data_IF_330568171979
#
_entry.id   IF_330568171979
#
_cell.length_a   1.000
_cell.length_b   1.000
_cell.length_c   1.000
_cell.angle_alpha   90.00
_cell.angle_beta   90.00
_cell.angle_gamma   90.00
#
_symmetry.space_group_name_H-M   'P 1'
#
loop_
_entity.id
_entity.type
_entity.pdbx_description
1 polymer ?
#
# COMPACT_ATOMS: atom_id res chain seq x y z
N UNK A 1 20.41 7.32 -55.96
CA UNK A 1 20.39 8.61 -56.60
C UNK A 1 20.58 7.47 -58.29
N UNK A 2 21.15 7.31 -58.73
CA UNK A 2 21.09 6.47 -60.13
C UNK A 2 19.55 5.89 -60.25
N UNK A 3 19.05 5.13 -59.09
CA UNK A 3 17.72 4.81 -59.72
C UNK A 3 16.42 5.61 -59.43
N UNK A 4 17.02 6.91 -59.12
CA UNK A 4 15.70 8.18 -59.10
C UNK A 4 15.65 8.10 -60.37
N UNK A 5 16.75 8.49 -61.07
CA UNK A 5 17.03 9.54 -62.68
C UNK A 5 16.64 8.34 -63.41
N UNK A 6 16.61 7.17 -63.10
CA UNK A 6 16.37 6.31 -64.31
C UNK A 6 14.48 5.75 -64.33
N UNK A 7 14.04 6.11 -63.08
CA UNK A 7 12.95 6.14 -62.82
C UNK A 7 11.85 7.36 -63.31
N UNK A 8 12.47 8.32 -63.10
CA UNK A 8 11.89 9.72 -63.50
C UNK A 8 12.01 9.55 -65.39
N UNK A 9 12.95 9.14 -65.72
CA UNK A 9 13.34 9.48 -67.42
C UNK A 9 12.26 8.30 -68.26
N UNK A 10 11.61 6.86 -67.08
CA UNK A 10 11.09 6.04 -67.82
C UNK A 10 10.03 6.78 -67.30
N UNK A 11 9.28 7.03 -66.38
CA UNK A 11 8.09 7.91 -66.41
C UNK A 11 7.64 8.72 -67.42
N UNK A 12 8.41 9.63 -67.71
CA UNK A 12 8.36 10.32 -68.87
C UNK A 12 8.35 9.95 -70.20
N UNK A 13 9.53 9.44 -70.28
CA UNK A 13 8.64 8.63 -71.49
C UNK A 13 7.37 7.43 -71.60
N UNK A 14 6.91 7.10 -70.45
CA UNK A 14 5.94 6.33 -70.42
C UNK A 14 4.88 7.26 -70.38
N UNK A 15 4.66 8.64 -70.23
CA UNK A 15 4.14 9.65 -70.26
C UNK A 15 3.99 10.40 -71.80
N UNK A 16 4.75 10.52 -72.01
CA UNK A 16 5.18 10.31 -73.89
C UNK A 16 4.15 9.64 -74.89
N UNK A 17 4.43 8.94 -74.20
CA UNK A 17 3.84 7.34 -75.20
C UNK A 17 2.60 7.05 -75.30
N UNK A 18 2.38 7.57 -73.77
CA UNK A 18 0.90 7.51 -73.21
C UNK A 18 -0.37 8.95 -74.44
N UNK A 19 0.71 10.20 -74.49
CA UNK A 19 0.14 11.30 -74.89
C UNK A 19 0.01 10.94 -76.57
N UNK A 20 1.12 9.82 -76.97
CA UNK A 20 0.85 9.78 -78.82
C UNK A 20 -0.33 8.87 -78.76
N UNK A 21 -0.42 7.61 -77.73
CA UNK A 21 -1.38 6.77 -77.80
C UNK A 21 -2.77 7.66 -78.10
N UNK A 22 -2.77 8.72 -77.21
CA UNK A 22 -4.02 8.90 -77.20
C UNK A 22 -4.10 10.04 -78.27
N UNK A 23 -3.42 10.50 -78.94
CA UNK A 23 -3.33 11.20 -80.05
C UNK A 23 -3.91 10.86 -81.41
N UNK A 24 -2.90 9.46 -81.38
CA UNK A 24 -2.99 8.88 -82.54
C UNK A 24 -4.09 7.57 -82.66
N UNK A 25 -5.00 7.00 -81.41
CA UNK A 25 -5.27 5.99 -81.11
C UNK A 25 -7.08 6.70 -81.74
N UNK A 26 -7.77 5.80 -82.43
CA UNK A 26 -9.58 6.29 -82.64
C UNK A 26 -9.89 6.87 -80.58
N UNK A 27 -10.68 7.21 -80.43
CA UNK A 27 -11.13 7.33 -79.55
C UNK A 27 -12.17 6.64 -78.51
N UNK A 28 -12.73 5.54 -79.70
CA UNK A 28 -13.70 4.47 -79.43
C UNK A 28 -12.61 3.37 -79.02
N UNK A 29 -11.16 3.11 -79.51
CA UNK A 29 -10.63 2.01 -78.61
C UNK A 29 -9.90 2.31 -77.62
N UNK A 30 -9.78 4.03 -77.04
CA UNK A 30 -9.39 4.60 -76.20
C UNK A 30 -10.61 4.46 -75.10
N UNK A 31 -12.04 4.69 -75.22
CA UNK A 31 -13.30 4.53 -74.83
C UNK A 31 -13.61 3.03 -74.09
N UNK A 32 -12.98 1.47 -74.85
CA UNK A 32 -13.38 0.64 -74.69
C UNK A 32 -12.12 0.06 -73.95
N UNK A 33 -10.89 0.56 -74.13
CA UNK A 33 -10.09 -0.10 -72.52
C UNK A 33 -9.87 0.74 -71.64
N UNK A 34 -10.55 1.53 -71.38
CA UNK A 34 -10.67 2.62 -69.95
C UNK A 34 -12.32 1.51 -69.65
N UNK A 35 -13.31 1.05 -70.25
CA UNK A 35 -14.21 0.53 -69.83
C UNK A 35 -13.74 -0.46 -69.18
N UNK A 36 -12.92 -1.59 -69.77
CA UNK A 36 -12.60 -3.11 -69.44
C UNK A 36 -11.79 -2.82 -68.62
N UNK A 37 -10.60 -1.99 -68.41
CA UNK A 37 -9.73 -1.99 -67.17
C UNK A 37 -11.14 -1.08 -65.64
N UNK A 38 -11.62 -0.44 -66.44
CA UNK A 38 -12.85 -0.03 -64.95
C UNK A 38 -13.37 -1.50 -64.62
N UNK A 39 -14.14 -2.31 -65.90
CA UNK A 39 -14.70 -3.18 -65.12
C UNK A 39 -13.82 -4.26 -64.45
N UNK A 40 -12.94 -4.85 -64.83
CA UNK A 40 -12.10 -5.71 -64.52
C UNK A 40 -11.41 -4.81 -62.82
N UNK A 41 -11.17 -3.73 -62.67
CA UNK A 41 -10.66 -3.21 -61.93
C UNK A 41 -12.02 -3.28 -60.56
N UNK A 42 -12.88 -2.98 -61.20
CA UNK A 42 -14.53 -3.23 -60.37
C UNK A 42 -14.79 -4.49 -59.63
N UNK A 43 -14.04 -5.64 -60.75
CA UNK A 43 -14.57 -6.89 -59.87
C UNK A 43 -13.18 -7.01 -59.17
N UNK A 44 -12.32 -6.43 -58.61
CA UNK A 44 -10.72 -6.76 -58.15
C UNK A 44 -10.69 -5.81 -56.48
N UNK A 45 -11.94 -5.10 -56.84
CA UNK A 45 -12.25 -4.45 -55.62
C UNK A 45 -14.01 -4.30 -55.11
N UNK A 46 -13.85 -5.48 -55.80
CA UNK A 46 -15.56 -5.85 -54.98
C UNK A 46 -15.76 -6.03 -53.74
N UNK A 47 -14.31 -6.93 -53.15
CA UNK A 47 -14.61 -7.55 -51.49
C UNK A 47 -14.42 -6.06 -50.82
N UNK A 48 -13.60 -4.76 -51.10
CA UNK A 48 -13.02 -3.89 -50.09
C UNK A 48 -14.02 -2.31 -50.51
N UNK A 49 -15.08 -2.39 -49.24
CA UNK A 49 -15.27 -1.05 -49.52
C UNK A 49 -14.40 0.61 -49.22
N UNK A 50 -13.46 0.12 -48.43
CA UNK A 50 -12.18 0.77 -48.41
C UNK A 50 -11.53 1.39 -49.33
N UNK A 51 -11.22 -0.08 -50.10
CA UNK A 51 -10.37 0.27 -51.26
C UNK A 51 -11.09 1.24 -52.28
N UNK A 52 -12.44 0.87 -52.66
CA UNK A 52 -13.51 1.22 -53.80
C UNK A 52 -13.81 3.23 -53.39
N UNK A 53 -13.09 3.52 -51.87
CA UNK A 53 -13.55 4.64 -51.89
C UNK A 53 -11.74 5.63 -51.99
N UNK A 54 -10.66 5.00 -51.60
CA UNK A 54 -9.64 5.36 -51.97
C UNK A 54 -9.24 5.82 -53.46
N UNK A 55 -9.88 4.15 -54.03
CA UNK A 55 -9.47 4.39 -55.77
C UNK A 55 -10.52 5.53 -56.48
N UNK A 56 -11.64 5.91 -56.15
CA UNK A 56 -12.55 6.80 -55.99
C UNK A 56 -11.59 8.06 -55.91
N UNK A 57 -11.33 8.53 -54.80
CA UNK A 57 -10.58 9.88 -54.46
C UNK A 57 -9.19 10.34 -55.75
N UNK A 58 -8.68 8.99 -55.66
CA UNK A 58 -7.61 8.81 -56.51
C UNK A 58 -7.67 9.35 -58.22
N UNK A 59 -9.04 8.81 -58.17
CA UNK A 59 -9.31 9.13 -59.69
C UNK A 59 -9.63 10.80 -60.01
N UNK A 60 -10.10 10.78 -58.89
CA UNK A 60 -10.89 12.53 -58.97
C UNK A 60 -9.58 13.17 -59.00
N UNK A 61 -8.33 13.17 -58.15
CA UNK A 61 -8.00 13.59 -57.76
C UNK A 61 -6.97 13.79 -59.29
N UNK A 62 -6.88 13.04 -59.89
CA UNK A 62 -5.90 12.63 -61.16
C UNK A 62 -6.89 13.46 -62.35
N UNK A 63 -8.49 13.65 -62.02
CA UNK A 63 -8.94 14.41 -63.34
C UNK A 63 -9.01 15.71 -63.02
N UNK A 64 -8.53 16.12 -61.93
CA UNK A 64 -8.49 17.81 -61.41
C UNK A 64 -7.53 17.77 -61.30
N UNK A 65 -6.75 17.54 -61.29
CA UNK A 65 -4.86 17.72 -61.86
C UNK A 65 -4.80 17.78 -63.34
N UNK A 66 -4.83 16.63 -64.28
CA UNK A 66 -5.12 16.84 -65.60
C UNK A 66 -6.02 18.05 -65.98
N UNK A 67 -7.07 18.39 -65.67
CA UNK A 67 -8.12 19.28 -66.81
C UNK A 67 -7.51 20.83 -65.60
N UNK A 68 -6.87 20.81 -64.41
CA UNK A 68 -6.18 22.21 -64.20
C UNK A 68 -4.69 22.53 -64.82
N UNK A 69 -3.77 21.32 -65.56
CA UNK A 69 -2.87 20.99 -66.06
C UNK A 69 -3.58 21.69 -67.90
N UNK A 70 -4.67 20.89 -68.78
CA UNK A 70 -4.64 21.45 -69.79
C UNK A 70 -4.88 23.11 -69.49
N UNK A 71 -5.89 23.57 -68.59
CA UNK A 71 -6.27 24.57 -68.95
C UNK A 71 -5.20 25.44 -68.57
N UNK A 72 -4.58 25.48 -68.17
CA UNK A 72 -2.96 26.38 -67.57
C UNK A 72 -2.47 26.46 -69.22
N UNK A 73 -1.68 24.96 -69.79
CA UNK A 73 -1.35 24.97 -71.02
C UNK A 73 -1.78 25.29 -72.46
N UNK A 74 -2.97 25.23 -72.10
CA UNK A 74 -3.04 25.59 -73.68
C UNK A 74 -4.18 27.01 -73.90
N UNK A 75 -5.04 27.47 -72.94
CA UNK A 75 -5.43 28.12 -72.75
C UNK A 75 -6.56 28.56 -74.28
N UNK A 76 -7.75 27.89 -73.92
CA UNK A 76 -8.45 27.45 -74.56
C UNK A 76 -10.03 28.97 -75.30
N UNK A 77 -9.16 28.74 -76.67
CA UNK A 77 -10.25 30.04 -77.27
C UNK A 77 -11.65 29.72 -77.91
N UNK A 78 -11.88 28.12 -77.91
CA UNK A 78 -12.89 28.33 -78.47
C UNK A 78 -13.53 27.16 -77.77
N UNK A 79 -15.12 27.32 -77.85
CA UNK A 79 -15.84 25.80 -77.02
C UNK A 79 -16.10 24.42 -77.38
N UNK A 80 -15.04 24.37 -78.39
CA UNK A 80 -14.50 22.86 -79.26
C UNK A 80 -13.20 22.75 -78.68
N UNK A 81 -12.36 23.29 -78.29
CA UNK A 81 -11.39 23.15 -77.57
C UNK A 81 -11.56 22.46 -76.25
N UNK A 82 -12.10 23.34 -75.42
CA UNK A 82 -13.23 22.85 -74.00
C UNK A 82 -13.72 21.67 -73.64
N UNK A 83 -14.01 21.28 -75.22
CA UNK A 83 -15.21 19.97 -75.47
C UNK A 83 -14.01 18.92 -75.47
N UNK A 84 -12.87 18.70 -76.54
CA UNK A 84 -12.08 18.36 -76.52
C UNK A 84 -10.83 17.80 -75.21
N UNK A 85 -11.09 18.84 -74.31
CA UNK A 85 -9.85 18.91 -73.35
C UNK A 85 -10.89 17.84 -71.98
N UNK A 86 -12.54 17.95 -72.51
CA UNK A 86 -13.15 17.23 -71.34
C UNK A 86 -13.26 16.20 -71.36
N UNK A 87 -13.34 15.44 -73.10
CA UNK A 87 -12.80 14.55 -73.02
C UNK A 87 -12.09 13.51 -73.62
N UNK A 88 -10.70 14.52 -73.02
CA UNK A 88 -8.98 14.03 -72.79
C UNK A 88 -9.14 13.74 -71.17
N UNK A 89 -9.47 14.63 -70.25
CA UNK A 89 -9.60 14.63 -69.45
C UNK A 89 -10.52 13.42 -68.49
N UNK A 90 -11.48 12.90 -68.90
CA UNK A 90 -12.75 12.12 -68.73
C UNK A 90 -11.68 10.55 -68.80
N UNK A 91 -10.71 10.61 -70.28
CA UNK A 91 -10.06 9.14 -70.69
C UNK A 91 -9.02 8.97 -69.61
N UNK A 92 -8.19 10.31 -69.56
CA UNK A 92 -7.50 10.07 -68.35
C UNK A 92 -7.56 9.70 -66.95
N UNK A 93 -8.39 10.02 -66.31
CA UNK A 93 -9.47 10.26 -65.34
C UNK A 93 -10.02 8.19 -64.74
N UNK A 94 -10.17 8.06 -66.23
CA UNK A 94 -10.71 6.58 -66.42
C UNK A 94 -9.21 5.73 -66.30
N UNK A 95 -8.60 5.83 -67.22
CA UNK A 95 -7.36 5.16 -66.96
C UNK A 95 -6.70 5.13 -65.53
N UNK A 96 -6.18 6.57 -65.40
CA UNK A 96 -5.58 6.05 -64.29
C UNK A 96 -6.74 5.50 -62.93
N UNK A 97 -7.68 5.93 -62.70
CA UNK A 97 -8.82 5.04 -61.60
C UNK A 97 -8.79 3.25 -62.16
N UNK A 98 -8.97 3.03 -63.61
CA UNK A 98 -8.52 1.34 -63.90
C UNK A 98 -7.33 1.21 -63.50
N UNK A 99 -6.49 1.87 -63.59
CA UNK A 99 -4.96 1.21 -62.94
C UNK A 99 -4.43 1.30 -61.56
N UNK A 100 -5.66 2.58 -60.96
CA UNK A 100 -5.41 2.29 -59.28
C UNK A 100 -6.41 0.93 -58.79
N UNK A 101 -6.75 0.69 -59.08
CA UNK A 101 -7.67 -0.17 -59.05
C UNK A 101 -7.00 -1.84 -59.23
N UNK A 102 -6.25 -1.94 -60.20
CA UNK A 102 -5.22 -3.10 -60.41
C UNK A 102 -4.29 -2.97 -58.81
N UNK A 103 -3.45 -1.98 -59.14
CA UNK A 103 -2.84 -1.50 -58.33
C UNK A 103 -2.90 -1.79 -56.33
N UNK A 104 -3.82 -1.41 -56.07
CA UNK A 104 -3.98 -0.95 -54.85
C UNK A 104 -4.09 -2.30 -54.27
N UNK A 105 -4.80 -3.36 -54.85
CA UNK A 105 -4.84 -4.96 -54.21
C UNK A 105 -3.48 -5.52 -54.08
N UNK A 106 -3.11 -5.16 -55.29
CA UNK A 106 -1.06 -5.62 -55.25
C UNK A 106 -0.65 -4.91 -54.15
N UNK A 107 -0.62 -3.57 -54.09
CA UNK A 107 0.20 -3.16 -52.92
C UNK A 107 -0.88 -3.69 -51.38
N UNK A 108 -1.47 -3.48 -51.28
CA UNK A 108 -2.61 -4.54 -50.05
C UNK A 108 -1.87 -5.90 -49.93
N UNK A 109 -1.87 -6.69 -50.56
CA UNK A 109 -1.82 -7.61 -50.40
C UNK A 109 -0.02 -8.15 -49.86
N UNK A 110 0.40 -7.14 -50.73
CA UNK A 110 2.16 -7.11 -50.45
C UNK A 110 2.20 -6.75 -48.76
N UNK A 111 1.77 -5.78 -48.76
CA UNK A 111 1.93 -4.76 -46.99
C UNK A 111 1.27 -6.13 -46.06
N UNK A 112 0.26 -6.52 -46.00
CA UNK A 112 -0.26 -7.83 -45.39
C UNK A 112 0.21 -8.65 -45.52
N UNK A 113 0.91 -9.38 -46.21
CA UNK A 113 1.62 -10.35 -45.81
C UNK A 113 3.09 -10.11 -45.97
N UNK A 114 3.95 -9.27 -45.97
CA UNK A 114 5.13 -8.77 -45.98
C UNK A 114 5.58 -8.01 -44.44
N UNK A 115 5.05 -6.88 -44.86
CA UNK A 115 4.66 -5.85 -43.68
C UNK A 115 4.24 -5.59 -42.56
N UNK A 116 3.27 -6.69 -43.09
CA UNK A 116 2.17 -6.57 -41.73
C UNK A 116 2.64 -7.42 -41.07
N UNK A 117 3.30 -8.72 -41.09
CA UNK A 117 3.92 -9.88 -40.29
C UNK A 117 5.17 -8.79 -39.40
N UNK A 118 5.84 -8.52 -39.92
CA UNK A 118 7.42 -7.89 -39.39
C UNK A 118 6.96 -6.81 -38.42
N UNK A 119 5.96 -5.93 -38.85
CA UNK A 119 5.29 -4.96 -37.65
C UNK A 119 5.19 -5.67 -36.53
N UNK A 120 4.29 -6.93 -36.69
CA UNK A 120 3.52 -7.43 -35.42
C UNK A 120 4.90 -7.84 -34.33
N UNK A 121 5.39 -8.46 -35.42
CA UNK A 121 6.93 -9.07 -34.66
C UNK A 121 7.70 -8.35 -33.75
N UNK A 122 8.04 -7.04 -34.58
CA UNK A 122 8.52 -5.51 -33.99
C UNK A 122 7.87 -5.24 -32.70
N UNK A 123 6.77 -5.20 -32.71
CA UNK A 123 5.66 -4.57 -31.56
C UNK A 123 5.65 -5.42 -30.30
N UNK A 124 5.71 -6.58 -30.86
CA UNK A 124 5.77 -7.62 -29.59
C UNK A 124 7.25 -7.74 -29.02
N UNK A 125 7.74 -7.99 -29.69
CA UNK A 125 9.49 -7.35 -28.94
C UNK A 125 9.22 -6.30 -28.24
N UNK A 126 9.06 -5.29 -28.51
CA UNK A 126 9.39 -3.84 -27.84
C UNK A 126 8.65 -3.99 -26.84
N UNK A 127 7.15 -4.83 -26.59
CA UNK A 127 6.19 -4.84 -25.67
C UNK A 127 6.90 -5.54 -24.54
N UNK A 128 7.52 -6.73 -24.93
CA UNK A 128 8.21 -7.25 -24.21
C UNK A 128 9.36 -7.02 -23.35
N UNK A 129 10.05 -6.13 -24.20
CA UNK A 129 11.05 -5.16 -23.43
C UNK A 129 11.16 -4.28 -22.59
N UNK A 130 9.77 -3.03 -23.16
CA UNK A 130 9.01 -2.34 -22.11
C UNK A 130 8.63 -3.32 -20.91
N UNK A 131 7.80 -4.27 -20.75
CA UNK A 131 7.58 -5.02 -19.74
C UNK A 131 8.63 -5.13 -18.88
N UNK A 132 9.72 -5.61 -19.02
CA UNK A 132 11.21 -6.26 -18.56
C UNK A 132 11.78 -4.60 -18.00
N UNK A 133 11.58 -3.53 -18.56
CA UNK A 133 12.25 -2.87 -17.71
C UNK A 133 11.44 -1.94 -16.31
N UNK A 134 9.67 -2.08 -16.76
CA UNK A 134 9.03 -1.55 -15.68
C UNK A 134 9.18 -2.64 -15.05
N UNK A 135 9.01 -3.84 -14.64
CA UNK A 135 9.37 -4.82 -13.63
C UNK A 135 10.76 -5.13 -12.67
N UNK A 136 11.38 -4.41 -13.82
CA UNK A 136 12.83 -3.74 -12.74
C UNK A 136 12.85 -2.54 -11.69
N UNK A 137 12.66 -1.51 -12.48
CA UNK A 137 12.11 -0.68 -11.60
C UNK A 137 11.13 -1.06 -10.47
N UNK A 138 9.81 -1.55 -10.13
CA UNK A 138 9.13 -2.09 -9.11
C UNK A 138 9.76 -2.92 -8.17
N UNK A 139 11.07 -3.94 -9.05
CA UNK A 139 11.74 -4.30 -7.77
C UNK A 139 12.59 -3.75 -7.00
N UNK A 140 13.66 -2.67 -7.84
CA UNK A 140 14.41 -1.60 -7.08
C UNK A 140 13.63 -1.09 -6.43
N UNK A 141 12.08 -0.60 -6.48
CA UNK A 141 11.66 0.48 -5.37
C UNK A 141 11.24 -0.19 -4.10
N UNK A 142 11.05 -1.86 -4.72
CA UNK A 142 10.35 -2.63 -3.41
C UNK A 142 11.90 -2.95 -2.13
N UNK A 143 13.15 -2.80 -3.27
CA UNK A 143 13.74 -3.37 -2.24
C UNK A 143 14.57 -2.15 -0.98
N UNK A 144 14.18 -0.87 -1.96
CA UNK A 144 14.71 0.51 -1.26
C UNK A 144 13.78 0.47 0.14
N UNK A 145 12.46 -0.04 -0.23
CA UNK A 145 11.05 0.64 0.71
C UNK A 145 11.46 -0.34 2.06
N UNK A 146 11.87 -1.64 1.88
CA UNK A 146 12.24 -2.78 2.60
C UNK A 146 13.42 -2.40 3.51
N UNK A 147 14.35 -2.03 2.43
CA UNK A 147 15.16 -1.73 2.92
C UNK A 147 15.20 0.05 4.36
N UNK A 148 14.32 0.48 3.70
CA UNK A 148 13.75 1.68 4.93
C UNK A 148 12.91 1.06 6.51
N UNK A 149 12.46 0.29 5.94
CA UNK A 149 11.63 -0.58 7.08
C UNK A 149 12.34 -1.00 8.04
N UNK A 150 13.17 -1.84 7.92
CA UNK A 150 14.20 -2.83 8.11
C UNK A 150 15.04 -1.56 9.23
N UNK A 151 15.08 -0.51 8.73
CA UNK A 151 16.23 0.72 9.86
C UNK A 151 15.05 1.19 10.61
N UNK A 152 13.94 1.44 10.43
CA UNK A 152 13.08 1.89 11.13
C UNK A 152 12.94 1.14 12.55
N UNK A 153 12.75 -0.70 11.75
CA UNK A 153 12.20 -1.27 13.12
C UNK A 153 14.01 -1.64 13.26
N UNK A 154 14.98 -1.63 13.33
CA UNK A 154 15.95 -1.62 13.93
C UNK A 154 16.39 0.03 15.17
N UNK A 155 15.91 1.01 14.64
CA UNK A 155 15.71 2.01 15.04
C UNK A 155 14.64 2.22 16.19
N UNK A 156 13.42 1.51 16.43
CA UNK A 156 12.33 1.07 17.40
C UNK A 156 12.60 0.63 17.91
N UNK A 157 13.91 -1.00 18.13
CA UNK A 157 13.95 -2.23 18.79
C UNK A 157 14.23 -1.13 20.03
N UNK A 158 15.32 -0.23 20.66
CA UNK A 158 15.17 -0.18 22.06
C UNK A 158 14.37 0.94 22.92
N UNK A 159 13.38 1.65 21.84
CA UNK A 159 12.44 2.22 22.55
C UNK A 159 11.24 1.32 22.96
N UNK A 160 10.90 0.27 21.76
CA UNK A 160 10.38 -1.09 22.27
C UNK A 160 10.57 -1.16 23.63
N UNK A 161 11.73 -1.93 23.96
CA UNK A 161 12.35 -2.70 25.14
C UNK A 161 12.14 -1.90 26.33
N UNK A 162 12.31 -0.25 25.98
CA UNK A 162 12.11 0.44 27.29
C UNK A 162 11.05 0.77 27.95
N UNK A 163 10.01 0.77 26.70
CA UNK A 163 8.86 0.51 27.02
C UNK A 163 7.97 -0.85 27.63
N UNK A 164 8.59 -1.52 27.44
CA UNK A 164 8.36 -2.98 27.62
C UNK A 164 9.30 -3.13 29.21
N UNK A 165 10.29 -2.86 29.77
CA UNK A 165 10.80 -2.44 30.43
C UNK A 165 9.86 -1.68 31.82
N UNK A 166 10.14 -0.57 31.35
CA UNK A 166 9.01 0.45 32.05
C UNK A 166 7.66 -0.44 32.35
N UNK A 167 6.56 -0.63 31.72
CA UNK A 167 5.49 -2.01 32.04
C UNK A 167 5.81 -2.92 32.80
N UNK A 168 6.55 -3.55 32.45
CA UNK A 168 7.44 -4.16 33.89
C UNK A 168 7.31 -4.20 35.14
N UNK A 169 8.22 -3.43 35.03
CA UNK A 169 8.37 -2.17 36.44
C UNK A 169 7.32 -1.78 37.30
N UNK A 170 6.33 -1.14 36.52
CA UNK A 170 5.42 -0.79 36.87
C UNK A 170 4.44 -1.38 37.34
N UNK A 171 4.79 -2.76 36.51
CA UNK A 171 3.67 -4.04 37.30
C UNK A 171 4.34 -4.29 38.72
N UNK A 172 5.55 -4.63 38.52
CA UNK A 172 6.17 -5.16 39.92
C UNK A 172 6.31 -3.88 41.19
N UNK A 173 5.83 -2.83 41.31
CA UNK A 173 6.06 -1.77 41.67
C UNK A 173 4.38 -1.88 43.06
N UNK A 174 3.37 -2.57 41.97
CA UNK A 174 1.92 -2.58 42.19
C UNK A 174 1.63 -4.19 43.00
N UNK A 175 2.30 -4.57 42.73
CA UNK A 175 2.43 -6.22 43.42
C UNK A 175 3.11 -6.06 44.71
N UNK A 176 4.05 -5.37 44.45
CA UNK A 176 5.39 -4.93 45.96
C UNK A 176 4.33 -4.63 46.80
N UNK A 177 3.91 -3.28 46.99
CA UNK A 177 2.80 -2.62 47.32
C UNK A 177 1.79 -3.77 47.76
N UNK A 178 1.17 -4.01 47.04
CA UNK A 178 -0.13 -4.84 47.64
C UNK A 178 0.27 -5.96 48.32
N UNK A 179 1.16 -6.37 47.98
CA UNK A 179 2.10 -7.55 48.99
C UNK A 179 2.28 -7.09 50.61
N UNK A 180 2.95 -5.88 50.59
CA UNK A 180 3.06 -4.93 51.93
C UNK A 180 1.80 -4.84 52.75
N UNK A 181 0.73 -4.66 52.23
CA UNK A 181 -0.77 -4.15 52.52
C UNK A 181 -0.85 -5.77 52.86
N UNK A 182 -1.35 -6.49 51.87
CA UNK A 182 -1.24 -8.07 52.59
C UNK A 182 -0.73 -8.80 54.02
N UNK A 183 0.51 -8.66 53.71
CA UNK A 183 1.48 -9.19 55.13
C UNK A 183 1.25 -8.18 56.44
N UNK A 184 0.56 -6.80 56.29
CA UNK A 184 0.66 -6.26 57.14
C UNK A 184 -1.08 -6.34 57.65
N UNK A 185 -2.14 -6.51 56.73
CA UNK A 185 -3.08 -7.38 57.31
C UNK A 185 -3.58 -8.35 58.11
N UNK A 186 -2.53 -9.67 57.07
CA UNK A 186 -2.41 -10.70 57.81
C UNK A 186 -1.86 -10.65 59.25
N UNK A 187 -1.21 -9.53 59.84
CA UNK A 187 -0.47 -9.58 61.09
C UNK A 187 -1.26 -8.97 61.91
N UNK A 188 -2.26 -7.87 61.34
CA UNK A 188 -3.07 -7.43 61.67
C UNK A 188 -4.96 -8.06 62.28
N UNK A 189 -5.12 -8.99 61.64
CA UNK A 189 -6.61 -9.19 61.16
C UNK A 189 -6.81 -10.02 62.52
N UNK A 190 -6.04 -10.89 63.45
CA UNK A 190 -6.45 -11.69 64.71
C UNK A 190 -7.21 -10.45 65.48
N UNK A 191 -6.70 -8.60 65.50
CA UNK A 191 -6.30 -8.09 66.63
C UNK A 191 -7.46 -6.91 65.82
N UNK A 192 -7.57 -6.50 64.79
CA UNK A 192 -8.92 -6.05 64.33
C UNK A 192 -9.80 -6.10 63.71
N UNK A 193 -10.22 -7.54 63.72
CA UNK A 193 -10.83 -8.13 62.54
C UNK A 193 -12.74 -7.49 63.21
N UNK A 194 -12.88 -7.68 64.01
CA UNK A 194 -14.33 -7.19 64.31
C UNK A 194 -14.17 -5.41 64.22
N UNK A 195 -13.37 -4.61 63.66
CA UNK A 195 -13.93 -3.54 63.03
C UNK A 195 -13.49 -3.25 61.98
N UNK A 196 -12.77 -3.46 61.28
CA UNK A 196 -11.71 -3.81 59.99
C UNK A 196 -11.69 -5.50 59.02
N UNK A 197 -13.03 -5.80 59.16
CA UNK A 197 -13.76 -6.75 58.16
C UNK A 197 -12.41 -7.72 57.21
N UNK A 198 -12.00 -8.52 57.06
CA UNK A 198 -11.30 -9.16 55.66
C UNK A 198 -12.12 -8.53 54.13
N UNK A 199 -13.35 -8.21 54.07
CA UNK A 199 -14.37 -7.99 53.39
C UNK A 199 -13.94 -6.86 53.39
N UNK A 200 -13.98 -5.87 53.77
CA UNK A 200 -13.88 -4.19 53.95
C UNK A 200 -11.99 -3.84 53.13
N UNK A 201 -11.42 -4.70 53.83
CA UNK A 201 -10.12 -4.92 53.28
C UNK A 201 -9.59 -5.12 51.79
N UNK A 202 -10.75 -6.13 51.91
CA UNK A 202 -10.74 -7.40 50.18
C UNK A 202 -11.22 -5.87 49.13
N UNK A 203 -12.64 -5.31 49.40
CA UNK A 203 -13.23 -4.62 48.79
C UNK A 203 -12.22 -2.95 48.14
N UNK A 204 -11.52 -2.22 49.48
CA UNK A 204 -10.49 -1.65 49.50
C UNK A 204 -9.48 -1.73 48.52
N UNK A 205 -8.53 -3.29 48.17
CA UNK A 205 -7.38 -3.45 48.01
C UNK A 205 -8.82 -3.43 45.94
N UNK A 206 -9.30 -3.82 46.08
CA UNK A 206 -10.12 -4.24 44.86
C UNK A 206 -10.23 -2.78 43.95
N UNK A 207 -10.94 -2.05 44.77
CA UNK A 207 -11.18 -0.87 44.42
C UNK A 207 -10.68 0.39 44.21
N UNK A 208 -9.57 0.32 45.09
CA UNK A 208 -8.38 1.45 45.06
C UNK A 208 -6.89 1.37 44.69
N UNK A 209 -6.89 -0.30 44.43
CA UNK A 209 -5.55 -0.70 44.18
C UNK A 209 -5.55 -1.76 42.91
N UNK A 210 -6.41 -1.41 42.24
CA UNK A 210 -6.55 -2.00 40.69
C UNK A 210 -5.55 -2.25 40.01
N UNK A 211 -5.52 -3.23 38.82
CA UNK A 211 -4.86 -3.51 37.76
C UNK A 211 -4.34 -2.19 37.14
N UNK A 212 -5.37 -1.36 36.45
CA UNK A 212 -5.68 -0.65 35.62
C UNK A 212 -5.03 0.75 36.39
N UNK A 213 -4.72 0.96 38.05
CA UNK A 213 -4.01 2.04 38.47
C UNK A 213 -3.37 2.35 38.09
N UNK A 214 -2.41 3.40 38.10
CA UNK A 214 -1.19 3.85 38.01
C UNK A 214 -0.58 3.34 39.54
N UNK A 215 0.75 2.93 38.79
CA UNK A 215 1.54 2.68 39.91
C UNK A 215 1.65 3.88 41.23
N UNK A 216 1.65 4.86 41.19
CA UNK A 216 2.36 5.91 41.99
C UNK A 216 0.28 5.78 42.67
N UNK A 217 -0.12 5.91 42.19
CA UNK A 217 -1.76 5.96 43.10
C UNK A 217 -1.88 4.49 43.50
N UNK A 218 -1.10 3.28 43.36
CA UNK A 218 -1.16 2.00 43.99
C UNK A 218 -0.51 2.28 45.57
N UNK A 219 1.11 3.08 45.07
CA UNK A 219 1.42 2.76 46.09
C UNK A 219 1.25 4.51 47.39
N UNK A 220 0.54 5.22 47.45
CA UNK A 220 -0.13 6.01 47.94
C UNK A 220 -1.29 5.76 48.48
N UNK A 221 -1.92 5.24 47.63
CA UNK A 221 -3.11 4.31 48.43
C UNK A 221 -2.87 3.40 49.46
N UNK A 222 -1.88 2.56 49.08
CA UNK A 222 -1.09 1.54 50.19
C UNK A 222 -0.44 2.01 51.59
N UNK A 223 -0.02 3.00 51.50
CA UNK A 223 0.30 3.68 52.43
C UNK A 223 -0.55 4.35 53.24
N UNK A 224 -1.46 4.88 52.96
CA UNK A 224 -2.77 5.25 53.53
C UNK A 224 -3.59 4.33 53.85
N UNK A 225 -3.51 2.65 53.44
CA UNK A 225 -4.16 1.70 54.13
C UNK A 225 -3.32 0.95 55.17
N UNK A 226 -2.15 1.06 55.27
CA UNK A 226 -1.10 0.92 56.09
C UNK A 226 -1.56 1.84 57.27
N UNK A 227 -1.59 3.05 57.03
CA UNK A 227 -2.08 3.96 58.25
C UNK A 227 -2.59 3.66 58.73
N UNK A 228 -4.52 3.47 58.51
CA UNK A 228 -5.67 2.76 58.73
C UNK A 228 -5.50 1.56 59.84
N UNK A 229 -4.77 0.85 58.77
CA UNK A 229 -4.60 -0.55 59.87
C UNK A 229 -3.69 0.23 60.85
N UNK A 230 -2.32 0.11 61.02
CA UNK A 230 -1.90 0.95 62.15
C UNK A 230 -2.08 1.38 63.26
N UNK A 231 -3.48 2.34 62.86
CA UNK A 231 -4.80 3.46 63.91
C UNK A 231 -5.36 2.49 64.45
N UNK A 232 -5.97 1.47 63.99
CA UNK A 232 -6.71 0.54 64.45
C UNK A 232 -6.17 -0.48 65.08
N UNK A 233 -5.10 -1.19 65.39
CA UNK A 233 -4.22 -1.85 65.78
C UNK A 233 -3.78 -0.80 67.30
N UNK A 234 -3.49 0.41 67.25
CA UNK A 234 -3.17 1.25 67.98
C UNK A 234 -4.18 2.01 69.36
N UNK A 235 -6.12 1.41 68.34
CA UNK A 235 -6.73 1.82 69.09
C UNK A 235 -7.62 0.70 69.43
N UNK A 236 -7.20 -0.60 69.19
CA UNK A 236 -7.78 -2.20 69.87
C UNK A 236 -7.05 -2.47 71.07
N UNK A 237 -5.76 -2.48 70.55
CA UNK A 237 -4.67 -2.47 72.01
C UNK A 237 -4.93 -1.33 72.69
N UNK A 238 -5.40 -0.71 73.98
CA UNK A 238 -5.05 -0.06 74.72
C UNK A 238 -3.68 -0.11 75.24
N UNK A 239 -2.85 0.78 74.90
CA UNK A 239 -1.35 0.13 76.16
C UNK A 239 -1.95 0.03 77.11
N UNK A 240 -1.36 -1.34 77.83
CA UNK A 240 -1.59 -2.26 78.52
C UNK A 240 -1.14 -0.59 79.55
N UNK A 241 -2.14 -0.20 80.03
CA UNK A 241 -2.01 0.58 80.83
C UNK A 241 -1.78 0.16 82.59
N UNK A 242 -0.46 0.50 83.00
CA UNK A 242 0.60 0.03 84.02
C UNK A 242 0.14 -1.49 84.30
N UNK A 243 0.66 -2.76 82.79
CA UNK A 243 0.48 -4.01 83.58
C UNK A 243 1.61 -4.17 84.29
N UNK A 244 1.86 -4.84 85.06
CA UNK A 244 3.23 -5.54 85.70
C UNK A 244 3.78 -6.51 84.64
N UNK A 245 4.87 -6.37 85.33
CA UNK A 245 6.32 -7.09 84.51
C UNK A 245 6.08 -8.16 84.46
N UNK A 246 4.99 -9.20 85.36
CA UNK A 246 4.47 -10.41 85.46
C UNK A 246 3.47 -10.75 84.33
N UNK A 247 2.78 -9.48 84.09
CA UNK A 247 1.22 -9.52 83.15
C UNK A 247 1.74 -9.15 81.29
N UNK A 248 2.95 -8.54 81.28
CA UNK A 248 3.95 -8.89 80.01
C UNK A 248 4.64 -9.81 80.02
N UNK A 249 5.00 -10.62 80.81
CA UNK A 249 5.51 -12.06 80.05
C UNK A 249 4.37 -13.25 79.82
N UNK A 250 3.28 -13.12 81.05
CA UNK A 250 2.19 -14.03 80.66
C UNK A 250 1.37 -13.51 79.39
N UNK A 251 1.60 -12.45 78.91
CA UNK A 251 0.78 -11.96 77.60
C UNK A 251 1.89 -12.49 76.30
N UNK A 252 2.64 -12.75 76.37
CA UNK A 252 3.99 -13.47 75.73
C UNK A 252 4.00 -14.61 75.45
N UNK A 253 4.21 -15.47 76.57
CA UNK A 253 3.59 -16.51 76.37
C UNK A 253 2.23 -16.86 75.74
N UNK A 254 1.37 -16.36 76.17
CA UNK A 254 -0.07 -16.41 75.33
C UNK A 254 0.25 -16.43 74.05
N UNK A 255 0.83 -15.45 73.32
CA UNK A 255 0.60 -14.79 71.87
C UNK A 255 1.92 -16.09 71.50
N UNK A 256 2.97 -16.49 71.80
CA UNK A 256 3.67 -17.32 71.48
C UNK A 256 3.17 -18.59 71.04
N UNK A 257 2.05 -19.01 72.06
CA UNK A 257 1.40 -20.19 71.77
C UNK A 257 0.41 -20.25 70.75
N UNK A 258 -0.24 -18.91 70.61
CA UNK A 258 -1.22 -18.65 69.83
C UNK A 258 -0.46 -18.98 68.40
N UNK A 259 0.94 -18.08 68.11
CA UNK A 259 1.55 -18.54 67.08
C UNK A 259 2.05 -19.88 66.74
N UNK A 260 2.11 -20.87 67.50
CA UNK A 260 2.44 -21.71 67.35
C UNK A 260 1.61 -22.35 66.51
N UNK A 261 0.18 -22.09 66.38
CA UNK A 261 -1.04 -22.90 65.90
C UNK A 261 -1.04 -22.32 64.21
N UNK A 262 -0.55 -21.37 64.02
CA UNK A 262 -0.13 -20.90 62.60
C UNK A 262 -0.01 -21.82 61.39
N UNK A 263 -0.51 -22.26 60.33
CA UNK A 263 0.17 -23.72 59.54
C UNK A 263 1.40 -23.21 58.76
N UNK A 264 1.07 -21.76 58.60
CA UNK A 264 2.40 -21.44 57.34
C UNK A 264 3.66 -21.13 58.40
N UNK A 265 4.47 -21.91 58.22
CA UNK A 265 5.89 -21.68 58.89
C UNK A 265 6.78 -20.75 58.59
N UNK A 266 6.56 -20.05 57.44
CA UNK A 266 7.40 -18.97 57.07
C UNK A 266 7.03 -17.85 57.58
N UNK A 267 5.14 -17.64 57.81
CA UNK A 267 4.84 -17.23 57.92
C UNK A 267 5.23 -16.78 60.00
N UNK A 268 5.04 -17.67 60.27
CA UNK A 268 4.70 -18.28 61.31
C UNK A 268 6.07 -17.59 61.78
N UNK A 269 7.30 -18.23 61.42
CA UNK A 269 8.83 -17.41 62.10
C UNK A 269 8.91 -15.79 62.39
N UNK A 270 8.40 -14.80 61.01
CA UNK A 270 8.26 -13.72 61.21
C UNK A 270 7.60 -12.89 61.97
N UNK A 271 6.46 -14.09 62.27
CA UNK A 271 5.71 -13.41 63.53
C UNK A 271 6.09 -13.55 65.12
N UNK A 272 6.72 -14.30 65.66
CA UNK A 272 7.50 -14.54 66.25
C UNK A 272 8.99 -13.70 66.34
N UNK A 273 9.80 -13.59 65.32
CA UNK A 273 10.76 -12.64 65.74
C UNK A 273 10.33 -10.89 66.00
N UNK A 274 8.59 -10.63 64.96
CA UNK A 274 8.03 -9.60 65.19
C UNK A 274 7.69 -9.41 66.88
N UNK A 275 6.90 -10.22 67.28
CA UNK A 275 6.79 -10.75 68.46
C UNK A 275 7.64 -10.31 69.82
N UNK A 276 8.97 -10.57 69.64
CA UNK A 276 10.31 -11.08 70.19
C UNK A 276 10.61 -9.02 70.39
N UNK A 277 10.75 -8.55 69.31
CA UNK A 277 11.54 -7.30 69.05
C UNK A 277 10.14 -6.84 70.40
N UNK A 278 9.05 -6.76 69.74
CA UNK A 278 8.02 -6.33 70.31
C UNK A 278 7.88 -6.04 71.81
N UNK A 279 7.84 -7.41 72.19
CA UNK A 279 7.99 -7.74 73.90
C UNK A 279 9.71 -7.19 75.18
N UNK A 280 11.10 -7.04 73.68
CA UNK A 280 12.24 -6.25 74.12
C UNK A 280 11.34 -5.27 74.52
N UNK A 281 11.12 -4.16 73.18
CA UNK A 281 11.19 -2.88 72.93
C UNK A 281 9.55 -2.57 74.47
N UNK A 282 8.79 -2.95 74.86
CA UNK A 282 7.78 -2.61 76.17
C UNK A 282 8.94 -3.15 77.59
N UNK A 283 9.54 -4.22 77.55
CA UNK A 283 10.02 -4.30 78.35
C UNK A 283 11.21 -3.57 78.98
N UNK A 284 11.94 -3.11 77.53
CA UNK A 284 13.30 -1.87 77.61
C UNK A 284 12.48 -0.39 78.33
N UNK A 285 11.07 0.35 77.71
CA UNK A 285 9.98 0.98 78.35
C UNK A 285 9.81 1.06 79.71
N UNK A 286 9.48 0.00 80.14
CA UNK A 286 9.02 -0.15 81.64
C UNK A 286 9.93 -0.08 82.56
N UNK A 287 11.10 -0.48 81.97
CA UNK A 287 12.23 -0.51 82.81
C UNK A 287 12.89 1.13 82.93
N UNK A 288 12.83 1.49 81.78
CA UNK A 288 13.09 2.80 81.82
C UNK A 288 12.17 4.03 82.63
N UNK A 289 10.95 3.45 82.43
CA UNK A 289 9.88 4.26 83.54
C UNK A 289 9.88 3.71 85.01
N UNK A 290 10.87 2.60 85.34
CA UNK A 290 10.53 2.57 86.60
C UNK A 290 12.23 2.93 87.52
N UNK A 291 12.86 3.14 86.66
CA UNK A 291 14.47 3.85 87.05
C UNK A 291 14.40 5.11 87.39
N UNK A 292 13.72 5.72 88.83
CA UNK A 292 13.77 7.59 89.33
C UNK A 292 14.65 8.16 88.73
#
# INVERSE_FOLDING_TARGET
MKSITQCLTTLRQLHESTRDIVATSDVVSALVLVGLLNWLGSLAVAGSPKLKQWTRRLALGFLLAYAAEAIVRDSPSDTTDLLAITIRSCLAGGLAQGLACLFLPAISFLWQNTLGALIRFIKHVFQTIAQRYSDLERRLGDVEVRRREAQLATQSAPSREREAATRVNAQKRREDARAECDALFALAAPVIGTRFSKQDYTEFVSKYMANTAPPEVVEERAEQLKAIIRQHQERVEPLPSRKSLQELSAWFEERMSELQSVPDERLRKTLIVQLKVRYSDLTSNMLSEMSP
#
